data_IF_057142187401
#
_entry.id   IF_057142187401
#
_cell.length_a   1.000
_cell.length_b   1.000
_cell.length_c   1.000
_cell.angle_alpha   90.00
_cell.angle_beta   90.00
_cell.angle_gamma   90.00
#
_symmetry.space_group_name_H-M   'P 1'
#
loop_
_entity.id
_entity.type
_entity.pdbx_description
1 polymer ?
#
# COMPACT_ATOMS: atom_id res chain seq x y z
N UNK A 1 6.27 14.74 30.06
CA UNK A 1 7.58 13.31 29.94
C UNK A 1 7.68 14.17 28.41
N UNK A 2 9.13 14.13 28.45
CA UNK A 2 10.36 14.35 27.48
C UNK A 2 9.99 13.42 25.93
N UNK A 3 9.61 14.26 25.36
CA UNK A 3 9.19 13.17 24.05
C UNK A 3 10.77 13.50 23.03
N UNK A 4 11.75 14.11 23.45
CA UNK A 4 13.19 13.70 22.94
C UNK A 4 13.80 12.28 23.52
N UNK A 5 13.82 12.62 24.67
CA UNK A 5 14.37 11.12 25.70
C UNK A 5 13.30 9.71 24.83
N UNK A 6 12.10 10.37 25.02
CA UNK A 6 11.53 8.28 24.60
C UNK A 6 11.53 8.79 22.91
N UNK A 7 11.64 9.87 21.79
CA UNK A 7 12.09 9.73 20.49
C UNK A 7 14.13 8.76 20.51
N UNK A 8 14.86 9.05 21.06
CA UNK A 8 16.04 8.22 21.39
C UNK A 8 16.31 7.21 21.77
N UNK A 9 15.27 6.93 22.86
CA UNK A 9 15.09 5.31 23.44
C UNK A 9 14.25 4.21 22.31
N UNK A 10 13.44 5.02 21.53
CA UNK A 10 13.08 4.16 20.62
C UNK A 10 13.79 4.04 19.57
N UNK A 11 14.22 4.96 19.56
CA UNK A 11 15.53 5.08 18.45
C UNK A 11 16.71 3.95 18.24
N UNK A 12 17.02 3.51 19.95
CA UNK A 12 18.33 3.10 20.12
C UNK A 12 17.58 1.66 19.99
N UNK A 13 16.81 1.58 20.72
CA UNK A 13 16.13 0.01 20.48
C UNK A 13 15.70 -0.28 19.26
N UNK A 14 15.47 0.13 18.31
CA UNK A 14 14.65 -0.07 16.69
C UNK A 14 15.85 0.06 15.76
N UNK A 15 17.16 0.39 15.85
CA UNK A 15 17.83 0.53 15.24
C UNK A 15 17.58 1.64 13.61
N UNK A 16 16.87 2.18 13.85
CA UNK A 16 16.89 3.79 12.89
C UNK A 16 16.03 4.70 13.53
N UNK A 17 16.10 5.66 12.89
CA UNK A 17 15.57 7.14 13.36
C UNK A 17 14.02 6.96 13.54
N UNK A 18 13.59 7.54 15.08
CA UNK A 18 12.54 7.83 15.47
C UNK A 18 12.38 9.10 15.83
N UNK A 19 11.96 10.57 15.90
CA UNK A 19 12.05 11.91 16.09
C UNK A 19 10.76 11.85 16.95
N UNK A 20 11.11 13.23 17.83
CA UNK A 20 10.43 13.65 18.78
C UNK A 20 8.53 14.16 17.97
N UNK A 21 9.03 14.01 16.66
CA UNK A 21 8.34 14.43 16.15
C UNK A 21 7.00 13.21 15.64
N UNK A 22 7.14 12.27 15.33
CA UNK A 22 6.84 10.82 15.26
C UNK A 22 6.26 10.42 16.58
N UNK A 23 6.73 10.77 17.49
CA UNK A 23 6.21 10.72 18.74
C UNK A 23 5.14 11.21 19.09
N UNK A 24 4.78 12.33 18.72
CA UNK A 24 3.65 13.67 18.60
C UNK A 24 2.84 12.96 18.10
N UNK A 25 2.89 12.76 16.61
CA UNK A 25 2.07 11.84 15.81
C UNK A 25 1.36 10.81 16.29
N UNK A 26 2.01 9.81 17.06
CA UNK A 26 1.29 8.67 17.64
C UNK A 26 0.86 9.34 18.74
N UNK A 27 1.04 10.15 19.92
CA UNK A 27 0.18 10.43 20.67
C UNK A 27 -1.28 11.27 20.56
N UNK A 28 -1.41 12.13 19.24
CA UNK A 28 -2.24 12.79 18.63
C UNK A 28 -2.89 11.42 18.07
N UNK A 29 -2.24 10.95 17.37
CA UNK A 29 -3.17 9.94 16.34
C UNK A 29 -4.17 8.76 17.42
N UNK A 30 -3.03 8.82 18.32
CA UNK A 30 -3.83 7.99 19.48
C UNK A 30 -5.16 8.25 20.47
N UNK A 31 -4.79 9.66 20.65
CA UNK A 31 -6.01 10.61 20.95
C UNK A 31 -7.10 11.00 20.46
N UNK A 32 -7.19 10.88 18.89
CA UNK A 32 -8.57 10.66 18.12
C UNK A 32 -9.32 9.52 17.74
N UNK A 33 -7.99 8.01 18.14
CA UNK A 33 -8.91 7.01 17.99
C UNK A 33 -8.42 5.93 18.74
N UNK A 34 -8.57 5.27 19.94
CA UNK A 34 -8.00 3.77 20.72
C UNK A 34 -7.50 2.65 20.07
N UNK A 35 -8.13 2.13 18.73
CA UNK A 35 -8.19 1.36 17.93
C UNK A 35 -6.35 1.61 16.96
N UNK A 36 -5.48 0.00 17.62
CA UNK A 36 -3.95 0.54 17.67
C UNK A 36 -4.05 0.25 15.63
N UNK A 37 -4.94 0.00 15.09
CA UNK A 37 -4.98 -0.50 13.41
C UNK A 37 -5.74 1.01 12.81
N UNK A 38 -5.92 1.82 13.69
CA UNK A 38 -6.58 2.99 13.23
C UNK A 38 -5.78 4.25 13.40
N UNK A 39 -5.15 3.96 14.26
CA UNK A 39 -4.17 5.76 14.75
C UNK A 39 -2.84 4.85 14.23
N UNK A 40 -2.34 4.04 14.06
CA UNK A 40 -1.21 3.70 13.67
C UNK A 40 -0.48 4.04 12.19
N UNK A 41 -1.29 3.37 11.42
CA UNK A 41 -1.56 4.48 9.98
C UNK A 41 -1.79 5.63 9.77
N UNK A 42 -2.28 6.44 10.68
CA UNK A 42 -2.95 7.85 10.83
C UNK A 42 -1.42 8.24 11.67
N UNK A 43 -0.83 8.06 11.72
CA UNK A 43 0.24 8.46 12.61
C UNK A 43 2.02 8.82 11.13
N UNK A 44 1.06 7.99 10.52
CA UNK A 44 2.47 7.91 9.10
C UNK A 44 4.11 8.02 9.98
N UNK A 45 3.87 6.80 10.49
CA UNK A 45 5.25 6.32 10.65
C UNK A 45 5.00 4.85 10.90
N UNK A 46 6.51 3.90 10.67
CA UNK A 46 6.85 2.86 10.68
C UNK A 46 6.08 1.44 11.47
N UNK A 47 5.50 0.91 11.51
CA UNK A 47 4.38 -0.14 12.57
C UNK A 47 5.32 -0.07 13.52
N UNK A 48 6.50 -0.54 13.27
CA UNK A 48 7.13 -1.18 14.55
C UNK A 48 7.24 0.37 15.42
N UNK A 49 7.72 1.49 14.73
CA UNK A 49 7.95 2.97 15.89
C UNK A 49 6.85 3.06 16.49
N UNK A 50 5.41 3.19 15.85
CA UNK A 50 4.14 2.98 16.71
C UNK A 50 3.84 1.96 17.83
N UNK A 51 4.05 0.77 17.68
CA UNK A 51 4.55 -0.71 18.07
C UNK A 51 5.41 0.26 19.49
N UNK A 52 6.66 0.38 19.36
CA UNK A 52 7.81 0.97 20.25
C UNK A 52 7.48 1.71 21.47
N UNK A 53 6.55 2.67 20.70
CA UNK A 53 6.03 4.02 21.05
C UNK A 53 4.97 3.81 22.23
N UNK A 54 3.72 2.85 21.72
CA UNK A 54 2.75 2.42 22.67
C UNK A 54 3.30 1.44 23.78
N UNK A 55 4.44 0.90 23.57
CA UNK A 55 4.62 -0.23 24.84
C UNK A 55 5.89 0.86 25.76
N UNK A 56 6.29 1.96 24.98
CA UNK A 56 6.77 2.83 26.42
C UNK A 56 5.90 3.80 27.15
N UNK A 57 4.60 3.89 26.55
CA UNK A 57 3.50 4.92 27.00
C UNK A 57 3.19 4.05 28.15
N UNK A 58 2.93 2.59 27.93
CA UNK A 58 2.33 1.65 29.01
C UNK A 58 3.57 1.12 30.09
N UNK A 59 4.37 1.23 29.93
CA UNK A 59 5.81 0.98 31.06
C UNK A 59 5.74 2.26 31.43
N UNK A 60 5.43 3.52 30.92
CA UNK A 60 5.19 5.10 31.61
C UNK A 60 3.85 4.88 32.49
N UNK A 61 2.73 4.16 32.59
CA UNK A 61 1.84 4.18 32.99
C UNK A 61 0.45 4.98 32.40
N UNK A 62 1.14 5.78 31.24
CA UNK A 62 -0.08 6.59 30.69
C UNK A 62 -1.02 6.12 29.79
N UNK A 63 -0.83 4.88 29.09
CA UNK A 63 -1.60 3.53 28.71
C UNK A 63 -1.76 1.99 29.28
N UNK A 64 -2.96 1.91 29.07
CA UNK A 64 -3.66 0.63 29.13
C UNK A 64 -3.84 0.08 27.97
N UNK A 65 -3.79 -1.32 28.02
CA UNK A 65 -3.94 -1.91 26.27
C UNK A 65 -5.26 -2.84 26.79
N UNK A 66 -5.99 -2.97 26.04
CA UNK A 66 -7.24 -3.86 25.97
C UNK A 66 -7.65 -4.47 24.85
N UNK A 67 -7.26 -5.81 23.94
CA UNK A 67 -6.91 -6.28 22.99
C UNK A 67 -6.57 -5.03 21.69
N UNK A 68 -7.04 -4.72 20.68
CA UNK A 68 -6.82 -3.74 19.76
C UNK A 68 -6.66 -2.50 20.30
N UNK A 69 -7.51 -2.07 21.50
CA UNK A 69 -7.35 -0.38 22.18
C UNK A 69 -5.96 0.08 22.58
N UNK A 70 -5.65 0.86 22.88
CA UNK A 70 -4.48 1.22 23.52
C UNK A 70 -5.40 2.97 23.94
N UNK A 71 -5.57 2.99 25.35
CA UNK A 71 -6.77 3.93 26.05
C UNK A 71 -5.38 4.73 27.20
N UNK A 72 -5.61 5.74 26.76
CA UNK A 72 -4.43 7.17 27.93
C UNK A 72 -5.82 6.82 29.12
N UNK A 73 -4.69 6.65 30.10
CA UNK A 73 -4.97 6.80 31.67
C UNK A 73 -5.26 7.98 31.86
N UNK A 74 -5.81 8.30 33.67
CA UNK A 74 -5.23 9.88 33.67
C UNK A 74 -4.41 10.62 33.70
N UNK A 75 -3.08 9.60 33.74
CA UNK A 75 -1.72 10.36 33.74
C UNK A 75 -1.45 10.38 32.40
N UNK A 76 -1.74 9.71 31.61
CA UNK A 76 -1.79 9.62 30.02
C UNK A 76 -2.56 10.51 29.43
N UNK A 77 -3.71 11.53 30.03
CA UNK A 77 -4.35 12.55 29.41
C UNK A 77 -3.90 14.01 29.86
N UNK A 78 -3.47 13.91 31.04
CA UNK A 78 -2.65 14.57 31.63
C UNK A 78 -1.57 15.40 31.26
N UNK A 79 -0.56 14.12 30.66
CA UNK A 79 0.87 14.39 30.64
C UNK A 79 0.85 14.86 28.49
N UNK A 80 -0.65 14.31 27.95
CA UNK A 80 -0.66 14.83 26.29
C UNK A 80 -1.06 16.36 26.43
N UNK A 81 -2.07 17.10 27.57
CA UNK A 81 -2.04 18.04 28.05
C UNK A 81 -1.07 19.19 28.08
N UNK A 82 -0.35 18.35 29.04
CA UNK A 82 1.33 19.20 29.15
C UNK A 82 2.08 19.31 27.97
N UNK A 83 1.91 18.66 27.25
CA UNK A 83 2.78 18.13 26.10
C UNK A 83 2.16 19.14 24.76
N UNK A 84 1.10 19.97 25.65
CA UNK A 84 0.12 20.53 23.78
C UNK A 84 -0.04 19.74 22.85
N UNK A 85 -0.27 18.75 23.00
CA UNK A 85 -0.93 17.49 21.69
C UNK A 85 -2.37 17.62 21.59
N UNK A 86 -2.66 17.99 20.88
CA UNK A 86 -4.00 17.51 20.51
C UNK A 86 -4.83 16.47 19.28
N UNK A 87 -5.78 16.09 19.56
CA UNK A 87 -5.93 15.27 18.62
C UNK A 87 -6.07 15.07 17.35
N UNK A 88 -5.00 14.20 16.27
CA UNK A 88 -5.13 14.14 14.85
C UNK A 88 -6.60 15.02 14.69
N UNK A 89 -7.28 15.82 13.25
CA UNK A 89 -8.49 16.07 13.11
C UNK A 89 -8.23 14.74 11.89
N UNK A 90 -9.61 14.30 10.84
CA UNK A 90 -9.88 13.64 10.28
C UNK A 90 -10.56 14.46 9.15
N UNK A 91 -9.61 14.67 8.36
CA UNK A 91 -10.41 15.64 6.90
C UNK A 91 -10.55 14.97 5.08
N UNK A 92 -10.26 13.84 5.96
CA UNK A 92 -10.50 12.96 4.61
C UNK A 92 -11.52 13.26 3.70
N UNK A 93 -11.58 13.34 2.28
CA UNK A 93 -13.33 13.68 1.56
C UNK A 93 -13.67 12.33 1.39
N UNK A 94 -14.80 11.69 1.98
CA UNK A 94 -15.73 11.18 1.99
C UNK A 94 -15.74 9.69 0.28
N UNK A 95 -15.75 10.74 -0.79
CA UNK A 95 -15.80 10.19 -1.79
C UNK A 95 -14.65 10.07 -2.66
N UNK A 96 -13.85 10.14 -2.39
CA UNK A 96 -12.32 9.68 -2.82
C UNK A 96 -11.52 9.00 -2.07
N UNK A 97 -11.78 9.08 -0.81
CA UNK A 97 -11.00 8.52 0.36
C UNK A 97 -9.62 8.73 0.50
N UNK A 98 -9.50 10.81 0.08
CA UNK A 98 -8.20 11.12 -0.23
C UNK A 98 -7.40 11.24 -1.28
N UNK A 99 -7.33 9.98 -2.07
CA UNK A 99 -7.09 10.14 -3.56
C UNK A 99 -7.12 10.75 -4.51
N UNK A 100 -7.92 11.87 -4.07
CA UNK A 100 -8.21 12.20 -5.46
C UNK A 100 -8.99 11.90 -6.53
N UNK A 101 -8.98 10.56 -6.29
CA UNK A 101 -9.75 10.04 -7.58
C UNK A 101 -11.12 9.21 -7.22
N UNK A 102 -12.00 9.36 -8.30
CA UNK A 102 -13.08 8.74 -7.92
C UNK A 102 -13.13 7.23 -9.20
N UNK A 103 -13.09 6.22 -8.69
CA UNK A 103 -12.48 5.34 -9.82
C UNK A 103 -13.57 5.10 -9.54
N UNK A 104 -15.30 5.13 -9.37
CA UNK A 104 -16.49 4.58 -9.57
C UNK A 104 -17.25 5.39 -10.85
N UNK A 105 -16.37 6.58 -11.32
CA UNK A 105 -16.72 6.94 -12.52
C UNK A 105 -15.96 6.74 -13.93
N UNK A 106 -14.96 6.17 -13.70
CA UNK A 106 -14.30 6.32 -14.91
C UNK A 106 -14.53 4.21 -15.26
N UNK A 107 -14.86 4.27 -16.51
CA UNK A 107 -15.54 3.21 -17.27
C UNK A 107 -16.12 2.17 -15.92
N UNK A 108 -16.90 2.76 -15.79
CA UNK A 108 -17.62 1.89 -14.62
C UNK A 108 -18.30 0.56 -14.85
N UNK A 109 -18.67 -0.13 -16.32
CA UNK A 109 -18.75 -0.99 -16.54
C UNK A 109 -17.53 -2.22 -16.26
N UNK A 110 -16.76 -1.74 -16.92
CA UNK A 110 -15.02 -2.25 -17.11
C UNK A 110 -14.84 -2.51 -15.55
N UNK A 111 -15.08 -1.72 -14.46
CA UNK A 111 -14.87 -1.31 -13.03
C UNK A 111 -15.77 -2.90 -12.27
N UNK A 112 -17.09 -2.56 -12.79
CA UNK A 112 -17.97 -3.50 -12.44
C UNK A 112 -17.76 -5.30 -13.31
N UNK A 113 -17.09 -5.80 -14.18
CA UNK A 113 -16.65 -6.74 -14.80
C UNK A 113 -15.02 -6.97 -13.91
N UNK A 114 -14.31 -5.87 -14.29
CA UNK A 114 -12.68 -6.38 -12.99
C UNK A 114 -13.14 -7.15 -11.31
N UNK A 115 -14.32 -6.38 -10.77
CA UNK A 115 -14.59 -7.08 -9.64
C UNK A 115 -15.14 -8.21 -9.66
N UNK A 116 -15.52 -8.46 -10.53
CA UNK A 116 -16.74 -10.16 -10.46
C UNK A 116 -14.96 -10.95 -10.72
N UNK A 117 -14.05 -10.45 -11.63
CA UNK A 117 -12.70 -11.21 -12.24
C UNK A 117 -11.94 -11.29 -11.06
N UNK A 118 -12.06 -10.22 -9.96
CA UNK A 118 -11.10 -9.83 -9.40
C UNK A 118 -11.28 -10.75 -7.42
N UNK A 119 -12.30 -11.26 -7.53
CA UNK A 119 -13.52 -11.80 -6.39
C UNK A 119 -12.59 -13.48 -6.75
N UNK A 120 -11.86 -14.14 -7.87
CA UNK A 120 -11.55 -15.52 -8.25
C UNK A 120 -10.06 -15.34 -8.22
N UNK A 121 -9.64 -13.85 -7.80
CA UNK A 121 -8.15 -14.40 -7.81
C UNK A 121 -7.24 -14.89 -7.13
N UNK A 122 -6.60 -15.57 -6.93
CA UNK A 122 -5.10 -16.17 -6.34
C UNK A 122 -5.45 -15.68 -4.94
N UNK A 123 -5.35 -16.67 -3.84
CA UNK A 123 -5.23 -15.98 -2.57
C UNK A 123 -3.58 -15.86 -2.15
N UNK A 124 -3.55 -14.64 -1.32
CA UNK A 124 -2.16 -13.68 -1.00
C UNK A 124 -0.79 -15.05 -0.70
N UNK A 125 -0.24 -15.33 -0.73
CA UNK A 125 0.92 -16.48 -0.01
C UNK A 125 2.03 -15.06 0.61
N UNK A 126 2.53 -15.94 2.02
CA UNK A 126 3.55 -15.10 2.82
C UNK A 126 4.61 -15.31 2.28
N UNK A 127 5.21 -16.33 1.54
CA UNK A 127 6.33 -16.69 0.47
C UNK A 127 7.09 -15.91 -0.48
N UNK A 128 5.25 -14.96 -1.04
CA UNK A 128 6.15 -13.49 -1.76
C UNK A 128 5.30 -12.51 -1.33
N UNK A 129 5.35 -12.37 -0.22
CA UNK A 129 5.36 -10.84 0.55
C UNK A 129 3.70 -10.40 -0.31
N UNK A 130 2.94 -10.80 -0.55
CA UNK A 130 2.05 -10.98 -1.05
C UNK A 130 0.59 -10.33 -0.10
N UNK A 131 0.16 -8.96 -0.58
CA UNK A 131 -0.62 -8.29 0.20
C UNK A 131 -1.41 -7.46 -0.80
N UNK A 132 -2.91 -7.98 -0.78
CA UNK A 132 -3.90 -7.20 -2.30
C UNK A 132 -4.32 -6.12 -1.66
N UNK A 133 -4.56 -5.56 -2.68
CA UNK A 133 -5.56 -3.93 -2.57
C UNK A 133 -6.92 -4.88 -2.97
N UNK A 134 -7.98 -3.40 -2.05
CA UNK A 134 -9.18 -3.97 -2.22
C UNK A 134 -9.24 -3.59 -3.74
N UNK A 135 -9.95 -4.22 -4.77
CA UNK A 135 -10.18 -3.87 -6.28
C UNK A 135 -11.00 -2.18 -6.60
N UNK A 136 -11.27 -1.94 -5.73
CA UNK A 136 -11.80 0.14 -5.49
C UNK A 136 -10.65 0.02 -5.75
N UNK A 137 -9.42 0.00 -4.73
CA UNK A 137 -8.34 0.78 -5.16
C UNK A 137 -7.46 0.48 -5.96
N UNK A 138 -7.27 -0.62 -6.71
CA UNK A 138 -6.97 -1.07 -7.71
C UNK A 138 -7.51 0.06 -9.27
N UNK A 139 -8.55 -0.08 -9.14
CA UNK A 139 -9.75 0.42 -10.40
C UNK A 139 -9.13 2.34 -10.14
N UNK A 140 -8.75 2.86 -8.76
CA UNK A 140 -8.53 4.15 -8.44
C UNK A 140 -7.60 4.28 -9.01
N UNK A 141 -6.60 3.29 -8.89
CA UNK A 141 -4.71 3.72 -9.55
C UNK A 141 -4.72 3.49 -11.06
N UNK A 142 -6.02 2.83 -11.50
CA UNK A 142 -5.71 2.64 -13.46
C UNK A 142 -6.63 3.69 -13.50
N UNK A 143 -7.96 4.49 -13.09
CA UNK A 143 -8.29 5.66 -13.03
C UNK A 143 -7.32 6.73 -13.62
N UNK A 144 -6.32 6.65 -11.85
CA UNK A 144 -5.51 7.49 -12.54
C UNK A 144 -4.61 7.44 -13.04
N UNK A 145 -3.85 6.26 -13.91
CA UNK A 145 -2.60 6.37 -15.04
C UNK A 145 -3.58 7.12 -16.30
N UNK A 146 -4.59 6.34 -16.06
CA UNK A 146 -5.75 7.10 -17.59
C UNK A 146 -5.51 8.65 -17.50
N UNK A 147 -6.15 8.81 -16.46
CA UNK A 147 -5.62 10.44 -16.21
C UNK A 147 -4.55 11.39 -16.87
N UNK A 148 -3.56 10.55 -15.97
CA UNK A 148 -1.74 11.09 -16.32
C UNK A 148 -1.55 10.70 -17.79
N UNK A 149 -2.36 10.13 -18.95
CA UNK A 149 -2.17 9.67 -20.09
C UNK A 149 -1.35 8.58 -20.23
N UNK A 150 -1.00 7.74 -19.52
CA UNK A 150 -0.09 7.01 -19.18
C UNK A 150 -0.45 5.47 -19.79
N UNK A 151 -1.46 5.22 -20.36
CA UNK A 151 -2.59 3.78 -20.64
C UNK A 151 -3.13 4.60 -21.97
N UNK A 152 -3.47 4.71 -22.86
CA UNK A 152 -3.97 5.16 -24.09
C UNK A 152 -3.11 5.15 -25.03
N UNK A 153 -3.13 4.20 -25.99
CA UNK A 153 -1.97 3.57 -27.09
C UNK A 153 -1.17 3.23 -26.46
N UNK A 154 -0.38 2.68 -25.21
CA UNK A 154 0.97 3.12 -24.95
C UNK A 154 0.83 1.13 -24.37
N UNK A 155 2.47 1.07 -24.61
CA UNK A 155 2.60 -0.23 -23.76
C UNK A 155 3.23 -0.30 -22.32
N UNK A 156 2.18 -0.96 -21.27
CA UNK A 156 2.18 -1.40 -20.09
C UNK A 156 3.07 -2.51 -19.78
N UNK A 157 4.19 -2.33 -18.81
CA UNK A 157 4.80 -3.40 -18.20
C UNK A 157 4.33 -3.60 -16.67
N UNK A 158 4.67 -4.47 -16.30
CA UNK A 158 3.49 -4.98 -14.93
C UNK A 158 4.37 -5.85 -13.91
N UNK A 159 5.44 -5.36 -12.78
CA UNK A 159 6.29 -5.71 -12.12
C UNK A 159 5.71 -6.73 -11.53
N UNK A 160 5.30 -7.60 -10.84
CA UNK A 160 4.36 -8.20 -9.73
C UNK A 160 2.97 -7.74 -9.74
N UNK A 161 2.09 -8.73 -9.90
CA UNK A 161 0.81 -8.16 -10.29
C UNK A 161 -0.55 -9.10 -9.12
N UNK A 162 -0.02 -9.28 -7.65
CA UNK A 162 -1.27 -9.98 -6.80
C UNK A 162 -2.77 -9.08 -6.61
N UNK A 163 -2.35 -7.95 -7.41
CA UNK A 163 -3.80 -7.20 -7.27
C UNK A 163 -4.15 -6.90 -8.30
N UNK A 164 -3.83 -7.53 -9.48
CA UNK A 164 -4.13 -7.69 -10.97
C UNK A 164 -4.67 -6.16 -11.64
N UNK A 165 -3.67 -5.38 -11.68
CA UNK A 165 -3.91 -4.47 -11.75
C UNK A 165 -3.29 -4.49 -13.95
N UNK A 166 -3.02 -5.86 -14.26
CA UNK A 166 -2.59 -5.98 -15.50
C UNK A 166 -4.11 -6.19 -15.89
N UNK A 167 -4.79 -7.11 -15.89
CA UNK A 167 -6.10 -6.99 -15.64
C UNK A 167 -7.10 -5.88 -15.78
N UNK A 168 -7.00 -5.26 -14.41
CA UNK A 168 -8.28 -4.23 -14.79
C UNK A 168 -7.77 -3.16 -15.71
N UNK A 169 -6.38 -2.59 -16.13
CA UNK A 169 -5.90 -2.04 -17.12
C UNK A 169 -6.14 -2.58 -18.49
N UNK A 170 -6.52 -3.52 -18.88
CA UNK A 170 -6.03 -4.84 -20.01
C UNK A 170 -7.73 -4.35 -20.33
N UNK A 171 -9.04 -4.52 -19.41
CA UNK A 171 -9.94 -4.72 -19.65
C UNK A 171 -10.72 -2.92 -19.87
N UNK A 172 -9.73 -2.20 -19.75
CA UNK A 172 -10.12 -0.49 -20.04
C UNK A 172 -10.35 -0.53 -21.93
N UNK A 173 -9.32 -1.15 -22.56
CA UNK A 173 -9.27 -1.27 -23.78
C UNK A 173 -8.26 -0.21 -24.45
N UNK A 174 -7.64 0.45 -23.06
CA UNK A 174 -7.17 2.11 -23.68
C UNK A 174 -5.71 1.37 -23.97
N UNK A 175 -4.61 0.07 -22.81
CA UNK A 175 -3.45 -0.15 -23.15
C UNK A 175 -3.12 -0.52 -24.64
N UNK A 176 -2.09 -0.75 -25.89
CA UNK A 176 -1.97 -1.14 -26.82
C UNK A 176 -1.60 -2.39 -26.24
N UNK A 177 -0.62 -2.50 -25.57
CA UNK A 177 -0.46 -4.27 -24.77
C UNK A 177 0.52 -4.40 -23.58
N UNK A 178 -0.46 -5.08 -22.91
CA UNK A 178 0.12 -5.24 -21.42
C UNK A 178 1.11 -6.83 -20.77
N UNK A 179 2.25 -6.47 -20.59
CA UNK A 179 3.37 -7.68 -20.32
C UNK A 179 3.30 -7.82 -19.00
N UNK A 180 2.79 -8.52 -18.23
CA UNK A 180 3.40 -8.71 -16.81
C UNK A 180 4.63 -9.41 -16.13
N UNK A 181 5.38 -9.64 -15.44
CA UNK A 181 6.54 -10.38 -15.35
C UNK A 181 6.46 -10.91 -13.43
N UNK A 182 5.77 -12.14 -13.03
CA UNK A 182 5.34 -12.00 -12.07
C UNK A 182 5.96 -13.95 -11.33
N UNK A 183 6.55 -14.00 -10.58
CA UNK A 183 7.46 -15.03 -9.89
C UNK A 183 6.18 -16.36 -9.69
N UNK A 184 4.98 -16.01 -8.99
CA UNK A 184 4.04 -16.72 -8.61
C UNK A 184 3.19 -17.55 -9.47
N UNK A 185 3.85 -18.72 -10.01
CA UNK A 185 3.35 -19.38 -11.34
C UNK A 185 1.18 -18.74 -11.45
N UNK A 186 0.58 -19.39 -10.01
CA UNK A 186 -0.56 -19.05 -10.00
C UNK A 186 -1.09 -18.21 -10.07
N UNK A 187 -0.33 -17.14 -10.38
CA UNK A 187 -1.26 -15.88 -11.02
C UNK A 187 -1.07 -15.29 -12.22
N UNK A 188 0.13 -16.05 -12.79
CA UNK A 188 0.62 -15.81 -14.47
C UNK A 188 -0.40 -17.05 -14.81
N UNK A 189 -0.67 -17.85 -14.45
CA UNK A 189 -1.99 -18.73 -15.02
C UNK A 189 -3.08 -18.54 -14.88
N UNK A 190 -3.96 -17.85 -13.94
CA UNK A 190 -4.84 -17.41 -13.71
C UNK A 190 -4.78 -15.73 -14.91
N UNK A 191 -4.02 -14.65 -14.54
CA UNK A 191 -3.97 -13.67 -15.33
C UNK A 191 -4.02 -13.95 -16.98
N UNK A 192 -3.42 -15.37 -17.47
CA UNK A 192 -3.17 -15.86 -18.71
C UNK A 192 -4.29 -16.61 -19.28
N UNK A 193 -5.36 -17.07 -17.96
CA UNK A 193 -6.73 -17.55 -18.24
C UNK A 193 -7.64 -16.04 -18.61
N UNK A 194 -7.55 -15.51 -17.42
CA UNK A 194 -8.76 -14.13 -17.86
C UNK A 194 -8.19 -13.64 -19.45
N UNK A 195 -7.48 -13.71 -19.42
CA UNK A 195 -6.70 -12.78 -20.92
C UNK A 195 -7.59 -13.46 -22.13
N UNK A 196 -7.52 -15.00 -22.54
CA UNK A 196 -8.05 -15.41 -23.41
C UNK A 196 -9.67 -15.35 -23.16
N UNK A 197 -9.90 -15.52 -22.51
CA UNK A 197 -11.44 -15.61 -21.93
C UNK A 197 -12.15 -14.22 -21.86
N UNK A 198 -11.82 -13.34 -22.01
CA UNK A 198 -12.29 -11.77 -21.98
C UNK A 198 -11.38 -11.44 -23.45
N UNK A 199 -10.50 -11.86 -24.02
CA UNK A 199 -9.69 -11.66 -25.25
C UNK A 199 -8.97 -10.31 -25.21
N UNK A 200 -7.99 -10.40 -24.06
CA UNK A 200 -7.48 -8.96 -23.77
C UNK A 200 -5.70 -9.18 -24.26
N UNK A 201 -5.53 -7.65 -25.05
CA UNK A 201 -4.47 -7.76 -24.91
C UNK A 201 -3.47 -7.38 -24.21
N UNK A 202 -3.15 -8.88 -23.28
CA UNK A 202 -2.27 -8.80 -22.18
C UNK A 202 -1.64 -10.35 -21.99
N UNK A 203 -0.46 -10.29 -21.43
CA UNK A 203 0.48 -11.72 -21.03
C UNK A 203 0.86 -11.82 -20.03
N UNK A 204 0.99 -12.79 -19.00
CA UNK A 204 1.98 -13.05 -18.01
C UNK A 204 3.11 -14.10 -18.67
N UNK A 205 4.49 -13.85 -17.66
CA UNK A 205 5.29 -14.65 -17.58
C UNK A 205 6.15 -15.05 -16.09
N UNK A 206 6.42 -16.06 -15.63
CA UNK A 206 6.60 -16.91 -14.75
C UNK A 206 8.45 -15.98 -15.01
N UNK A 207 8.61 -14.87 -14.23
CA UNK A 207 9.60 -14.05 -14.05
C UNK A 207 10.17 -13.97 -12.22
N UNK A 208 11.84 -14.35 -11.95
CA UNK A 208 12.48 -14.16 -11.30
C UNK A 208 13.24 -12.50 -11.11
N UNK A 209 12.71 -11.37 -10.90
CA UNK A 209 12.70 -10.18 -10.81
C UNK A 209 14.39 -10.04 -10.64
N UNK A 210 15.25 -11.02 -9.43
CA UNK A 210 16.35 -11.64 -9.49
C UNK A 210 17.38 -11.54 -10.60
N UNK A 211 17.05 -12.14 -11.08
CA UNK A 211 17.87 -12.34 -12.71
C UNK A 211 17.75 -11.19 -13.51
N UNK A 212 18.17 -11.13 -14.83
CA UNK A 212 18.36 -10.02 -15.82
C UNK A 212 17.16 -10.05 -16.58
N UNK A 213 16.58 -9.22 -17.04
CA UNK A 213 15.25 -8.82 -17.83
C UNK A 213 15.60 -9.90 -19.31
N UNK A 214 14.67 -10.67 -19.71
CA UNK A 214 14.34 -10.90 -21.35
C UNK A 214 14.77 -9.59 -22.04
N UNK A 215 16.01 -9.85 -22.61
CA UNK A 215 17.08 -8.24 -23.69
C UNK A 215 15.61 -8.03 -24.59
N UNK A 216 14.90 -8.88 -24.85
CA UNK A 216 13.47 -8.28 -25.83
C UNK A 216 12.12 -7.77 -25.13
N UNK A 217 12.77 -7.83 -23.69
CA UNK A 217 11.65 -6.80 -22.86
C UNK A 217 11.88 -5.49 -22.48
N UNK A 218 13.70 -5.44 -22.61
CA UNK A 218 13.71 -4.27 -22.01
C UNK A 218 13.74 -2.94 -23.12
N UNK A 219 13.49 -1.91 -22.35
CA UNK A 219 13.34 -0.64 -22.91
C UNK A 219 12.92 -0.63 -24.46
N UNK A 220 11.61 -1.10 -24.10
CA UNK A 220 10.11 -1.18 -25.54
C UNK A 220 8.62 -1.00 -24.76
N UNK A 221 8.92 -0.49 -23.59
CA UNK A 221 7.80 0.00 -22.77
C UNK A 221 7.71 1.41 -22.04
N UNK A 222 6.48 1.75 -22.49
CA UNK A 222 6.22 3.45 -22.13
C UNK A 222 5.61 3.72 -21.42
N UNK A 223 5.02 2.83 -20.32
CA UNK A 223 4.75 2.56 -18.90
C UNK A 223 4.81 1.32 -18.31
N UNK A 224 5.31 1.90 -16.73
CA UNK A 224 5.16 0.31 -16.07
C UNK A 224 5.27 0.55 -14.61
N UNK A 225 4.02 -0.40 -14.22
CA UNK A 225 3.76 -0.47 -13.00
C UNK A 225 4.20 -1.35 -11.68
N UNK A 226 4.26 -1.31 -10.53
CA UNK A 226 5.18 -2.23 -9.51
C UNK A 226 4.27 -1.70 -7.85
N UNK A 227 4.29 -2.92 -7.21
CA UNK A 227 4.08 -2.71 -5.83
C UNK A 227 5.03 -3.33 -5.44
N UNK A 228 6.36 -2.67 -5.04
CA UNK A 228 7.19 -3.80 -4.38
C UNK A 228 7.73 -3.78 -2.97
N UNK A 229 8.37 -4.75 -2.60
CA UNK A 229 8.64 -4.98 -0.86
C UNK A 229 9.32 -3.43 -0.64
N UNK A 230 8.83 -3.21 0.37
CA UNK A 230 9.28 -1.69 0.82
C UNK A 230 11.10 -1.78 1.36
N UNK A 231 11.62 -2.77 1.54
CA UNK A 231 12.96 -2.64 1.39
C UNK A 231 14.17 -2.40 0.80
N UNK A 232 15.28 -1.45 1.12
CA UNK A 232 15.80 -0.72 -0.19
C UNK A 232 16.23 -1.77 -1.59
N UNK A 233 17.02 -3.19 -1.27
CA UNK A 233 17.17 -3.98 -2.02
C UNK A 233 15.49 -4.27 -3.35
N UNK A 234 14.41 -4.48 -2.35
CA UNK A 234 13.47 -4.64 -3.15
C UNK A 234 12.74 -3.40 -4.35
N UNK A 235 13.14 -2.25 -3.40
CA UNK A 235 12.48 -1.17 -3.98
C UNK A 235 13.87 -1.32 -4.95
N UNK A 236 15.03 -1.21 -5.63
CA UNK A 236 16.03 -0.60 -5.97
C UNK A 236 15.92 -1.93 -6.93
N UNK A 237 15.29 -2.78 -6.63
CA UNK A 237 15.14 -4.21 -7.52
C UNK A 237 13.85 -3.85 -8.87
N UNK A 238 12.70 -4.05 -7.95
CA UNK A 238 11.52 -4.13 -8.91
C UNK A 238 11.84 -2.45 -9.91
N UNK A 239 11.41 -1.43 -9.19
CA UNK A 239 11.81 0.21 -9.39
C UNK A 239 12.91 0.27 -10.74
N UNK A 240 14.74 -0.36 -10.77
CA UNK A 240 15.69 -0.30 -11.24
C UNK A 240 15.26 -1.41 -12.60
N UNK A 241 13.86 -2.38 -12.67
CA UNK A 241 13.71 -3.27 -13.50
C UNK A 241 12.84 -2.52 -14.09
N UNK A 242 11.93 -1.87 -13.52
CA UNK A 242 10.62 -1.06 -14.82
C UNK A 242 11.53 0.42 -15.22
#
# INVERSE_FOLDING_TARGET
MDLQALADEVSEHLGFPVSPADVRRVWAALAADPSFWSFAPRARVPLRAAGAVVARLEAAGLVSLEGDKVRLTPAGRTALEQAGIAPLPAPECPACRGTGVVGERFLPEQAARFYRIAAARPAPVAEYDQVQLLSEDVWRRVAFMAERGDLAGLDLLVLGDDDLLSVATALTGLPRRVVVLEVDRRLVDFINGVAREEGLSLSARVADLREPLDPELAGVFDTFHTDPPEALAGLLLFIGRG
#
